data_IF_920708929669
#
_entry.id   IF_920708929669
#
_cell.length_a   1.000
_cell.length_b   1.000
_cell.length_c   1.000
_cell.angle_alpha   90.00
_cell.angle_beta   90.00
_cell.angle_gamma   90.00
#
_symmetry.space_group_name_H-M   'P 1'
#
loop_
_entity.id
_entity.type
_entity.pdbx_description
1 polymer ?
#
# COMPACT_ATOMS: atom_id res chain seq x y z
N UNK A 1 -7.34 4.40 22.07
CA UNK A 1 -6.08 4.15 20.85
C UNK A 1 -5.87 3.63 20.29
N UNK A 2 -6.75 2.79 20.06
CA UNK A 2 -6.54 1.82 18.22
C UNK A 2 -7.93 2.33 17.35
N UNK A 3 -8.75 3.36 17.76
CA UNK A 3 -10.07 3.82 16.92
C UNK A 3 -9.60 4.76 15.81
N UNK A 4 -8.13 5.68 16.14
CA UNK A 4 -7.67 6.48 14.71
C UNK A 4 -7.19 5.78 13.71
N UNK A 5 -6.14 4.53 14.13
CA UNK A 5 -5.55 4.29 13.13
C UNK A 5 -6.57 2.79 12.26
N UNK A 6 -7.80 2.60 13.00
CA UNK A 6 -8.76 1.67 12.03
C UNK A 6 -9.62 2.82 11.75
N UNK A 7 -9.56 4.09 11.50
CA UNK A 7 -10.45 5.30 10.74
C UNK A 7 -9.34 5.45 9.70
N UNK A 8 -8.41 5.74 9.72
CA UNK A 8 -7.25 5.52 8.46
C UNK A 8 -7.12 5.06 7.89
N UNK A 9 -7.13 3.56 7.88
CA UNK A 9 -6.58 2.40 7.67
C UNK A 9 -8.05 2.12 6.69
N UNK A 10 -9.74 2.79 7.32
CA UNK A 10 -10.70 2.36 6.51
C UNK A 10 -10.76 3.52 5.31
N UNK A 11 -10.31 4.28 5.91
CA UNK A 11 -10.38 5.67 4.67
C UNK A 11 -9.09 5.55 3.64
N UNK A 12 -8.47 5.01 3.10
CA UNK A 12 -7.69 4.57 2.38
C UNK A 12 -7.35 3.47 1.84
N UNK A 13 -8.66 2.78 1.98
CA UNK A 13 -9.12 1.43 0.97
C UNK A 13 -8.84 1.60 -0.57
N UNK A 14 -8.54 0.55 -1.07
CA UNK A 14 -8.97 1.12 -2.36
C UNK A 14 -9.52 -0.78 -2.81
N UNK A 15 -10.90 -0.24 -3.60
CA UNK A 15 -11.67 -2.29 -3.99
C UNK A 15 -11.85 -2.83 -2.39
N UNK A 16 -11.75 -2.34 -1.03
CA UNK A 16 -11.93 -3.00 0.05
C UNK A 16 -10.33 -3.74 0.50
N UNK A 17 -9.70 -3.41 -0.13
CA UNK A 17 -8.45 -3.38 0.39
C UNK A 17 -7.25 -2.62 0.63
N UNK A 18 -6.08 -2.88 2.01
CA UNK A 18 -5.23 -2.07 1.46
C UNK A 18 -3.80 -1.95 1.09
N UNK A 19 -3.72 -1.11 0.35
CA UNK A 19 -2.37 -1.30 -0.77
C UNK A 19 -1.17 -0.90 0.15
N UNK A 20 -0.55 -1.79 0.38
CA UNK A 20 1.04 -1.92 0.90
C UNK A 20 1.65 -0.90 1.05
N UNK A 21 1.82 -0.07 -0.33
CA UNK A 21 2.39 1.51 -0.20
C UNK A 21 1.68 2.52 0.47
N UNK A 22 0.62 2.25 0.68
CA UNK A 22 -0.41 3.37 1.84
C UNK A 22 -0.37 2.79 3.42
N UNK A 23 -0.31 1.15 3.16
CA UNK A 23 0.24 0.99 4.96
C UNK A 23 1.32 1.44 5.35
N UNK A 24 2.32 1.51 4.37
CA UNK A 24 3.51 1.48 4.90
C UNK A 24 4.02 3.43 5.24
N UNK A 25 2.90 3.99 3.91
CA UNK A 25 2.69 5.69 4.93
C UNK A 25 2.19 6.09 6.15
N UNK A 26 0.92 5.13 6.28
CA UNK A 26 0.15 5.49 7.24
C UNK A 26 1.05 5.06 8.82
N UNK A 27 1.90 3.81 8.44
CA UNK A 27 3.18 3.94 9.66
C UNK A 27 3.86 4.95 10.11
N UNK A 28 4.59 5.77 8.79
CA UNK A 28 5.17 6.57 8.88
C UNK A 28 4.45 7.66 9.38
N UNK A 29 3.61 8.43 9.01
CA UNK A 29 2.54 9.71 9.35
C UNK A 29 2.60 9.35 10.79
N UNK A 30 2.29 8.17 11.63
CA UNK A 30 1.85 8.17 12.80
C UNK A 30 2.76 7.75 13.63
N UNK A 31 4.21 7.18 13.31
CA UNK A 31 5.32 7.37 14.07
C UNK A 31 5.34 5.67 15.16
N UNK A 32 4.78 4.81 13.94
CA UNK A 32 4.66 3.72 14.69
C UNK A 32 5.30 2.64 13.58
N UNK A 33 5.53 1.46 14.13
CA UNK A 33 5.79 0.12 13.18
C UNK A 33 4.55 -0.45 12.27
N UNK A 34 4.92 -0.36 11.58
CA UNK A 34 4.56 -1.12 9.81
C UNK A 34 3.84 -2.30 9.78
N UNK A 35 4.26 -3.06 11.26
CA UNK A 35 3.41 -4.49 11.64
C UNK A 35 2.08 -4.32 12.34
N UNK A 36 2.48 -3.21 13.47
CA UNK A 36 0.88 -2.37 14.04
C UNK A 36 0.17 -2.27 13.08
N UNK A 37 0.38 -1.32 11.66
CA UNK A 37 -0.90 -1.12 10.74
C UNK A 37 -1.47 -3.11 10.03
N UNK A 38 -0.58 -3.73 9.87
CA UNK A 38 -0.58 -4.99 9.56
C UNK A 38 -1.85 -5.71 10.34
N UNK A 39 -1.41 -5.62 12.08
CA UNK A 39 -2.00 -6.31 12.98
C UNK A 39 -3.71 -5.39 12.93
N UNK A 40 -3.73 -4.63 12.62
CA UNK A 40 -5.18 -3.90 13.32
C UNK A 40 -5.96 -4.14 11.46
N UNK A 41 -5.39 -3.95 10.53
CA UNK A 41 -5.85 -4.59 9.04
C UNK A 41 -6.15 -5.90 8.95
N UNK A 42 -5.18 -6.56 10.37
CA UNK A 42 -5.79 -8.14 9.91
C UNK A 42 -6.91 -8.34 10.93
N UNK A 43 -6.98 -8.04 12.05
CA UNK A 43 -8.20 -7.88 12.88
C UNK A 43 -9.78 -7.23 11.90
N UNK A 44 -9.33 -6.17 11.33
CA UNK A 44 -10.88 -5.18 10.66
C UNK A 44 -10.77 -6.28 9.35
N UNK A 45 -10.33 -7.48 9.07
CA UNK A 45 -10.36 -8.74 8.36
C UNK A 45 -9.80 -8.13 7.04
N UNK A 46 -9.23 -6.97 6.97
CA UNK A 46 -8.60 -6.43 5.39
C UNK A 46 -7.21 -7.04 4.94
N UNK A 47 -7.41 -7.22 3.40
CA UNK A 47 -6.58 -7.78 3.10
C UNK A 47 -5.30 -7.06 2.46
N UNK A 48 -4.41 -7.00 2.29
CA UNK A 48 -3.10 -6.19 1.96
C UNK A 48 -3.45 -6.29 0.06
N UNK A 49 -2.93 -5.42 -0.65
CA UNK A 49 -2.97 -5.47 -2.10
C UNK A 49 -1.84 -4.44 -2.82
N UNK A 50 -1.53 -5.02 -3.94
CA UNK A 50 -0.46 -3.84 -4.12
C UNK A 50 1.33 -3.83 -3.75
N UNK A 51 1.57 -5.05 -3.39
CA UNK A 51 2.94 -5.52 -2.71
C UNK A 51 4.03 -4.82 -3.36
N UNK A 52 4.79 -3.86 -2.47
CA UNK A 52 6.24 -3.32 -2.86
C UNK A 52 7.11 -4.05 -3.38
N UNK A 53 6.87 -5.66 -2.45
CA UNK A 53 7.72 -6.88 -2.93
C UNK A 53 7.37 -7.70 -4.15
N UNK A 54 6.24 -7.19 -4.64
CA UNK A 54 5.39 -7.81 -5.85
C UNK A 54 4.91 -9.40 -5.49
N UNK A 55 4.86 -9.55 -4.21
CA UNK A 55 4.14 -10.73 -3.98
C UNK A 55 2.54 -11.00 -3.88
N UNK A 56 1.75 -10.04 -3.87
CA UNK A 56 0.37 -9.97 -4.36
C UNK A 56 -0.39 -9.18 -5.63
N UNK A 57 1.18 -9.09 -5.97
CA UNK A 57 0.63 -8.36 -7.49
C UNK A 57 -0.16 -7.05 -8.04
N UNK A 58 -0.11 -6.78 -9.19
CA UNK A 58 -1.67 -5.68 -9.35
C UNK A 58 -2.15 -6.30 -10.10
N UNK A 59 -3.60 -6.10 -9.93
CA UNK A 59 -4.80 -6.42 -10.71
C UNK A 59 -4.13 -6.45 -12.82
N UNK A 60 -4.70 -6.88 -12.92
CA UNK A 60 -4.73 -7.40 -14.59
C UNK A 60 -4.96 -6.21 -15.05
N UNK A 61 -3.97 -5.56 -16.01
CA UNK A 61 -3.72 -3.99 -16.90
C UNK A 61 -3.45 -3.18 -16.28
N UNK A 62 -3.70 -2.99 -14.90
CA UNK A 62 -2.60 -1.96 -13.93
C UNK A 62 -1.41 -2.28 -13.94
N UNK A 63 -0.07 -2.49 -14.82
CA UNK A 63 0.82 -2.64 -14.78
C UNK A 63 1.76 -1.46 -14.67
N UNK A 64 2.92 -0.91 -13.13
CA UNK A 64 3.41 0.10 -13.54
C UNK A 64 4.25 0.61 -14.62
N UNK A 65 4.96 -0.86 -14.82
CA UNK A 65 6.44 -0.85 -15.62
C UNK A 65 5.90 -0.22 -16.92
N UNK A 66 4.24 -0.06 -17.79
CA UNK A 66 4.12 0.63 -18.53
C UNK A 66 3.99 1.86 -18.40
N UNK A 67 3.70 2.64 -17.36
CA UNK A 67 3.82 3.98 -16.58
C UNK A 67 5.26 4.61 -17.06
N UNK A 68 5.87 4.13 -16.93
CA UNK A 68 7.64 4.22 -16.74
C UNK A 68 8.60 4.03 -17.90
N UNK A 69 7.73 3.81 -18.82
CA UNK A 69 8.59 3.96 -20.06
C UNK A 69 9.25 5.21 -20.70
N UNK A 70 8.61 6.00 -20.28
CA UNK A 70 8.90 7.75 -20.77
C UNK A 70 10.17 8.28 -19.86
N UNK A 71 10.71 7.43 -19.08
CA UNK A 71 11.47 8.52 -18.05
C UNK A 71 13.18 8.15 -18.14
N UNK A 72 13.94 7.04 -19.06
CA UNK A 72 14.75 6.58 -19.33
C UNK A 72 15.18 8.23 -20.12
N UNK A 73 15.91 9.04 -19.67
CA UNK A 73 16.75 10.36 -20.50
C UNK A 73 17.90 9.29 -21.54
N UNK A 74 17.89 9.62 -22.51
CA UNK A 74 18.64 9.01 -23.72
C UNK A 74 20.52 9.11 -23.19
N UNK A 75 21.06 9.54 -22.10
CA UNK A 75 22.16 9.79 -21.56
C UNK A 75 22.20 8.39 -20.20
N UNK A 76 21.09 7.73 -20.42
CA UNK A 76 21.01 6.56 -19.40
C UNK A 76 20.96 5.16 -19.93
N UNK A 77 20.91 5.10 -21.10
CA UNK A 77 21.10 4.20 -22.48
C UNK A 77 22.03 3.49 -23.03
#
# INVERSE_FOLDING_TARGET
MNSDLKNTIRGVLVDGKLPCARAFAIAKEMEIDPLEVGRVATEEGIKISRCQLGLFGYPKGERPVEKMKDKVTDELR
#
